data_IF_758890891518
#
_entry.id   IF_758890891518
#
_cell.length_a   1.000
_cell.length_b   1.000
_cell.length_c   1.000
_cell.angle_alpha   90.00
_cell.angle_beta   90.00
_cell.angle_gamma   90.00
#
_symmetry.space_group_name_H-M   'P 1'
#
loop_
_entity.id
_entity.type
_entity.pdbx_description
1 polymer ?
#
# COMPACT_ATOMS: atom_id res chain seq x y z
N UNK A 1 1.77 -32.82 -12.88
CA UNK A 1 2.38 -32.27 -13.33
C UNK A 1 3.75 -32.67 -12.44
N UNK A 2 3.83 -31.56 -11.79
CA UNK A 2 4.28 -30.94 -10.55
C UNK A 2 4.62 -32.31 -9.34
N UNK A 3 3.88 -33.44 -8.76
CA UNK A 3 3.78 -33.84 -7.81
C UNK A 3 4.54 -35.47 -8.14
N UNK A 4 4.12 -35.17 -9.68
CA UNK A 4 5.07 -36.98 -10.38
C UNK A 4 6.36 -36.82 -10.32
N UNK A 5 7.12 -35.56 -10.40
CA UNK A 5 8.55 -35.03 -10.88
C UNK A 5 9.00 -35.16 -9.27
N UNK A 6 8.66 -34.98 -8.08
CA UNK A 6 8.89 -34.36 -6.96
C UNK A 6 9.08 -36.00 -6.46
N UNK A 7 7.92 -37.02 -6.47
CA UNK A 7 8.01 -38.35 -6.61
C UNK A 7 8.94 -39.17 -7.59
N UNK A 8 9.16 -39.20 -8.36
CA UNK A 8 10.48 -39.87 -9.40
C UNK A 8 12.43 -39.01 -9.05
N UNK A 9 12.04 -38.05 -7.96
CA UNK A 9 13.10 -37.97 -7.13
C UNK A 9 13.66 -38.39 -6.28
N UNK A 10 12.52 -39.47 -5.85
CA UNK A 10 12.50 -39.72 -4.24
C UNK A 10 13.56 -41.44 -4.53
N UNK A 11 13.69 -42.11 -6.02
CA UNK A 11 14.01 -43.44 -6.36
C UNK A 11 15.57 -43.07 -6.51
N UNK A 12 16.04 -41.81 -7.15
CA UNK A 12 17.55 -42.04 -7.14
C UNK A 12 18.07 -41.83 -6.36
N UNK A 13 19.31 -42.88 -5.66
CA UNK A 13 20.39 -42.87 -4.87
C UNK A 13 21.07 -41.99 -5.10
N UNK A 14 22.14 -41.45 -6.13
CA UNK A 14 22.97 -40.44 -6.26
C UNK A 14 22.13 -39.33 -6.01
N UNK A 15 20.60 -39.24 -6.00
CA UNK A 15 20.17 -37.66 -5.27
C UNK A 15 19.80 -37.79 -3.58
N UNK A 16 20.32 -38.89 -3.02
CA UNK A 16 19.52 -38.91 -1.52
C UNK A 16 20.15 -37.58 -0.84
N UNK A 17 19.71 -36.67 -0.77
CA UNK A 17 19.54 -35.34 -0.22
C UNK A 17 19.28 -35.85 1.27
N UNK A 18 19.70 -35.93 2.69
CA UNK A 18 18.98 -36.12 3.64
C UNK A 18 18.45 -35.33 4.19
N UNK A 19 18.02 -33.91 3.83
CA UNK A 19 16.88 -33.03 4.21
C UNK A 19 16.07 -33.16 3.08
N UNK A 20 15.63 -34.17 2.10
CA UNK A 20 14.27 -33.76 1.40
C UNK A 20 13.34 -34.38 2.22
N UNK A 21 13.30 -35.38 2.52
CA UNK A 21 12.07 -35.30 3.95
C UNK A 21 11.70 -34.40 4.20
N UNK A 22 11.94 -33.88 4.92
CA UNK A 22 11.87 -32.67 5.76
C UNK A 22 11.42 -31.18 4.82
N UNK A 23 12.27 -31.26 3.93
CA UNK A 23 11.05 -29.84 3.71
C UNK A 23 10.17 -30.17 2.35
N UNK A 24 9.62 -31.36 2.20
CA UNK A 24 8.66 -32.33 1.70
C UNK A 24 7.41 -32.06 2.69
N UNK A 25 7.62 -32.54 4.20
CA UNK A 25 6.74 -31.95 5.37
C UNK A 25 6.90 -30.63 5.51
N UNK A 26 7.97 -29.60 5.53
CA UNK A 26 7.46 -28.22 5.44
C UNK A 26 6.71 -27.51 4.74
N UNK A 27 7.08 -28.47 3.33
CA UNK A 27 5.93 -27.87 1.89
C UNK A 27 4.74 -28.32 2.11
N UNK A 28 4.27 -29.12 2.81
CA UNK A 28 3.08 -29.81 2.93
C UNK A 28 2.65 -29.07 3.88
N UNK A 29 3.04 -29.05 4.75
CA UNK A 29 3.12 -28.09 6.48
C UNK A 29 2.28 -26.73 6.01
N UNK A 30 3.17 -26.07 5.03
CA UNK A 30 3.05 -24.73 4.64
C UNK A 30 1.82 -25.10 3.55
N UNK A 31 1.17 -25.70 2.60
CA UNK A 31 0.41 -25.52 1.56
C UNK A 31 -1.18 -26.13 2.34
N UNK A 32 -0.92 -26.91 3.82
CA UNK A 32 -2.37 -26.87 4.46
C UNK A 32 -2.54 -25.42 4.98
N UNK A 33 -1.64 -24.84 5.60
CA UNK A 33 -1.83 -23.34 6.12
C UNK A 33 -2.44 -22.74 5.29
N UNK A 34 -1.74 -22.82 3.93
CA UNK A 34 -1.92 -21.50 3.33
C UNK A 34 -3.66 -21.87 2.63
N UNK A 35 -3.96 -23.24 2.51
CA UNK A 35 -5.29 -23.69 2.03
C UNK A 35 -6.78 -23.18 3.29
N UNK A 36 -5.99 -23.70 4.78
CA UNK A 36 -6.52 -23.51 5.53
C UNK A 36 -6.98 -21.76 5.83
N UNK A 37 -6.29 -20.97 5.41
CA UNK A 37 -6.12 -19.70 5.21
C UNK A 37 -7.19 -18.74 4.26
N UNK A 38 -7.22 -19.41 3.03
CA UNK A 38 -8.32 -19.61 1.90
C UNK A 38 -9.12 -19.87 1.81
N UNK A 39 -9.47 -21.31 3.02
CA UNK A 39 -11.07 -21.59 3.64
C UNK A 39 -11.96 -20.36 4.21
N UNK A 40 -11.24 -20.08 5.37
CA UNK A 40 -11.38 -19.53 5.97
C UNK A 40 -11.36 -17.30 5.64
N UNK A 41 -10.86 -17.33 4.36
CA UNK A 41 -10.55 -16.13 3.45
C UNK A 41 -12.35 -16.25 2.62
N UNK A 42 -12.45 -17.62 2.49
CA UNK A 42 -13.95 -17.71 1.52
C UNK A 42 -15.12 -17.52 2.52
N UNK A 43 -15.04 -17.68 3.26
CA UNK A 43 -15.93 -18.56 4.25
C UNK A 43 -16.11 -16.91 5.15
N UNK A 44 -15.49 -16.36 5.21
CA UNK A 44 -15.51 -14.66 5.75
C UNK A 44 -16.36 -14.29 4.66
N UNK A 45 -15.84 -13.85 3.78
CA UNK A 45 -16.07 -13.09 2.23
C UNK A 45 -18.08 -13.86 2.15
N UNK A 46 -18.18 -15.09 2.23
CA UNK A 46 -19.55 -15.76 1.73
C UNK A 46 -20.20 -14.78 3.23
N UNK A 47 -20.12 -15.09 4.37
CA UNK A 47 -20.61 -14.45 5.27
C UNK A 47 -21.34 -12.82 4.72
N UNK A 48 -19.67 -11.65 4.70
CA UNK A 48 -19.96 -10.88 4.24
C UNK A 48 -21.23 -10.34 3.29
N UNK A 49 -21.38 -11.02 2.27
CA UNK A 49 -22.11 -10.82 0.57
C UNK A 49 -23.33 -11.95 1.08
N UNK A 50 -23.79 -12.12 2.44
CA UNK A 50 -24.66 -12.98 2.97
C UNK A 50 -25.72 -11.94 3.76
N UNK A 51 -25.29 -10.45 4.12
CA UNK A 51 -25.48 -9.53 5.17
C UNK A 51 -26.63 -9.11 4.46
N UNK A 52 -27.10 -9.28 3.01
CA UNK A 52 -27.75 -8.59 2.02
C UNK A 52 -28.65 -6.90 2.09
N UNK A 53 -27.64 -6.46 3.44
CA UNK A 53 -27.44 -4.82 3.07
C UNK A 53 -26.41 -4.04 3.12
N UNK A 54 -25.86 -3.14 2.83
CA UNK A 54 -24.31 -2.41 2.91
C UNK A 54 -23.97 -2.30 4.34
N UNK A 55 -24.98 -1.26 4.68
CA UNK A 55 -24.12 -0.90 6.36
C UNK A 55 -24.42 -2.32 6.91
N UNK A 56 -25.05 -3.24 7.05
CA UNK A 56 -24.74 -4.56 7.46
C UNK A 56 -23.71 -5.05 7.18
N UNK A 57 -22.97 -5.36 5.79
CA UNK A 57 -22.03 -5.58 6.01
C UNK A 57 -20.70 -4.84 5.72
N UNK A 58 -20.73 -3.64 6.11
CA UNK A 58 -19.74 -2.87 6.24
C UNK A 58 -19.64 -2.57 8.10
N UNK A 59 -20.91 -3.08 8.43
CA UNK A 59 -20.85 -3.24 10.24
C UNK A 59 -19.81 -4.76 10.60
N UNK A 60 -20.25 -5.45 9.42
CA UNK A 60 -19.88 -6.89 9.82
C UNK A 60 -17.85 -6.97 9.42
N UNK A 61 -17.90 -6.10 8.23
CA UNK A 61 -16.36 -5.58 7.94
C UNK A 61 -15.72 -5.26 8.89
N UNK A 62 -15.94 -4.31 9.54
CA UNK A 62 -15.26 -3.32 10.57
C UNK A 62 -15.12 -4.71 12.01
N UNK A 63 -16.21 -5.12 12.36
CA UNK A 63 -15.70 -5.96 13.25
C UNK A 63 -14.96 -7.12 13.42
N UNK A 64 -14.74 -7.89 11.79
CA UNK A 64 -13.29 -8.49 11.08
C UNK A 64 -12.21 -7.73 11.40
N UNK A 65 -12.08 -6.58 11.47
CA UNK A 65 -10.93 -5.84 11.44
C UNK A 65 -10.53 -5.38 12.46
N UNK A 66 -11.54 -5.34 13.65
CA UNK A 66 -11.02 -5.16 15.14
C UNK A 66 -10.77 -6.14 15.74
N UNK A 67 -11.45 -7.14 14.96
CA UNK A 67 -10.16 -8.82 15.72
C UNK A 67 -9.40 -8.93 15.29
N UNK A 68 -8.60 -8.65 13.97
CA UNK A 68 -7.49 -9.08 13.57
C UNK A 68 -7.70 -10.59 12.76
N UNK A 69 -9.23 -10.73 12.37
CA UNK A 69 -9.21 -11.89 11.68
C UNK A 69 -9.35 -11.68 9.91
N UNK A 70 -8.41 -10.59 9.42
CA UNK A 70 -8.55 -10.45 8.44
C UNK A 70 -7.10 -10.78 8.01
N UNK A 71 -6.54 -11.33 6.91
CA UNK A 71 -5.30 -11.03 6.52
C UNK A 71 -5.39 -10.98 4.94
N UNK A 72 -3.94 -11.33 4.39
CA UNK A 72 -3.91 -11.23 2.88
C UNK A 72 -4.45 -12.51 1.96
N UNK A 73 -5.22 -13.39 2.86
CA UNK A 73 -5.63 -14.92 2.11
C UNK A 73 -7.38 -13.87 1.51
N UNK A 74 -7.70 -13.22 2.65
CA UNK A 74 -8.97 -12.22 2.03
C UNK A 74 -8.84 -11.39 0.72
N UNK A 75 -7.78 -10.63 0.54
CA UNK A 75 -7.16 -9.98 -0.47
C UNK A 75 -7.00 -10.80 -1.42
N UNK A 76 -6.40 -11.77 -1.77
CA UNK A 76 -6.30 -12.81 -2.60
C UNK A 76 -7.94 -13.28 -3.10
N UNK A 77 -8.64 -13.98 -2.17
CA UNK A 77 -10.06 -14.20 -2.60
C UNK A 77 -10.63 -13.27 -3.10
N UNK A 78 -10.36 -11.96 -2.63
CA UNK A 78 -11.29 -10.83 -3.10
C UNK A 78 -11.27 -10.59 -4.63
N UNK A 79 -9.73 -10.60 -4.86
CA UNK A 79 -9.20 -10.13 -5.90
C UNK A 79 -9.42 -11.12 -7.11
N UNK A 80 -9.52 -12.54 -6.99
CA UNK A 80 -9.96 -13.90 -7.30
C UNK A 80 -11.49 -13.91 -7.83
N UNK A 81 -12.03 -13.32 -6.93
CA UNK A 81 -13.57 -13.30 -6.98
C UNK A 81 -14.07 -12.20 -8.46
N UNK A 82 -13.09 -10.98 -7.90
CA UNK A 82 -13.73 -10.05 -8.49
C UNK A 82 -13.10 -9.87 -10.13
N UNK A 83 -12.28 -10.71 -10.66
CA UNK A 83 -11.82 -11.60 -11.65
C UNK A 83 -12.41 -11.94 -12.15
N UNK A 84 -13.08 -12.93 -11.73
CA UNK A 84 -14.26 -14.11 -12.12
C UNK A 84 -15.13 -13.22 -12.48
N UNK A 85 -15.87 -12.50 -11.87
CA UNK A 85 -17.17 -11.43 -12.02
C UNK A 85 -17.07 -10.67 -13.19
N UNK A 86 -15.70 -10.44 -13.33
CA UNK A 86 -15.06 -9.60 -14.47
C UNK A 86 -15.13 -10.45 -15.54
N UNK A 87 -14.75 -11.66 -16.11
CA UNK A 87 -14.75 -12.43 -17.18
C UNK A 87 -16.09 -12.91 -17.15
N UNK A 88 -17.07 -13.17 -16.47
CA UNK A 88 -18.83 -13.35 -16.43
C UNK A 88 -19.88 -12.10 -17.04
N UNK A 89 -19.07 -11.02 -16.92
CA UNK A 89 -18.91 -10.21 -17.03
C UNK A 89 -21.00 -9.39 -16.39
N UNK A 90 -20.39 -9.97 -14.47
CA UNK A 90 -21.11 -9.73 -13.63
C UNK A 90 -20.76 -8.77 -12.76
N UNK A 91 -21.24 -7.27 -13.72
CA UNK A 91 -21.28 -6.11 -13.20
C UNK A 91 -22.16 -5.90 -11.64
N UNK A 92 -23.13 -6.46 -11.13
CA UNK A 92 -23.72 -6.00 -9.69
C UNK A 92 -23.29 -6.96 -8.89
N UNK A 93 -22.48 -8.20 -8.92
CA UNK A 93 -21.09 -8.70 -8.12
C UNK A 93 -19.79 -8.18 -8.21
N UNK A 94 -19.29 -7.68 -9.26
CA UNK A 94 -18.16 -6.88 -9.04
C UNK A 94 -18.66 -5.82 -8.51
N UNK A 95 -19.18 -4.82 -8.64
CA UNK A 95 -19.75 -3.37 -8.02
C UNK A 95 -19.50 -3.85 -6.33
N UNK A 96 -20.31 -4.95 -5.62
CA UNK A 96 -20.68 -5.10 -4.34
C UNK A 96 -19.18 -5.94 -3.92
N UNK A 97 -18.32 -6.42 -4.80
CA UNK A 97 -16.93 -7.02 -4.53
C UNK A 97 -15.90 -6.04 -4.39
N UNK A 98 -16.00 -5.07 -4.99
CA UNK A 98 -15.59 -3.97 -5.22
C UNK A 98 -15.53 -2.85 -4.21
N UNK A 99 -16.79 -2.83 -3.30
CA UNK A 99 -17.11 -1.85 -2.16
C UNK A 99 -16.55 -2.74 -1.30
N UNK A 100 -16.40 -3.93 -1.23
CA UNK A 100 -15.99 -4.84 -0.10
C UNK A 100 -14.67 -4.44 0.02
N UNK A 101 -13.73 -4.29 -1.26
CA UNK A 101 -12.13 -4.49 -1.33
C UNK A 101 -12.03 -2.83 -0.83
N UNK A 102 -12.85 -1.84 -1.48
CA UNK A 102 -12.16 -0.49 -0.89
C UNK A 102 -12.74 -0.34 0.09
N UNK A 103 -13.51 -0.52 1.29
CA UNK A 103 -14.03 -0.62 2.86
C UNK A 103 -13.27 -1.62 3.36
N UNK A 104 -12.55 -2.42 3.06
CA UNK A 104 -11.74 -3.22 3.66
C UNK A 104 -10.08 -2.72 3.93
N UNK A 105 -9.66 -1.90 2.70
CA UNK A 105 -8.41 -1.25 2.70
C UNK A 105 -8.72 0.14 3.40
N UNK A 106 -9.74 0.86 3.41
CA UNK A 106 -10.00 1.78 4.40
C UNK A 106 -10.10 1.54 5.80
N UNK A 107 -10.22 0.61 6.49
CA UNK A 107 -10.61 0.03 7.97
C UNK A 107 -8.90 -0.54 8.33
N UNK A 108 -8.13 -0.95 7.37
CA UNK A 108 -7.13 -1.17 7.72
C UNK A 108 -5.73 -0.44 7.73
N UNK A 109 -6.06 0.77 6.71
CA UNK A 109 -5.51 2.56 7.07
C UNK A 109 -5.31 3.07 7.90
N UNK A 110 -6.86 2.70 8.74
CA UNK A 110 -6.52 3.31 10.12
C UNK A 110 -6.08 2.88 11.26
N UNK A 111 -5.60 1.80 11.06
CA UNK A 111 -4.74 1.11 11.48
C UNK A 111 -3.24 0.86 11.42
N UNK A 112 -2.97 1.76 10.28
CA UNK A 112 -1.86 1.64 9.71
C UNK A 112 -0.99 2.82 10.27
N UNK A 113 0.65 2.81 10.12
CA UNK A 113 1.24 4.00 10.76
C UNK A 113 0.38 5.15 8.88
N UNK A 114 0.51 6.56 10.21
CA UNK A 114 0.00 7.13 8.86
C UNK A 114 0.82 7.83 7.66
N UNK A 115 1.92 7.77 7.47
CA UNK A 115 2.79 7.95 6.54
C UNK A 115 2.48 6.47 5.85
N UNK A 116 2.64 5.02 5.84
CA UNK A 116 2.42 4.36 4.99
C UNK A 116 0.82 4.06 4.83
N UNK A 117 -0.27 4.88 5.41
CA UNK A 117 -1.86 4.89 4.89
C UNK A 117 -1.72 5.54 3.76
N UNK A 118 -1.03 7.00 4.16
CA UNK A 118 -0.59 8.36 3.02
C UNK A 118 0.09 7.31 1.90
N UNK A 119 0.97 6.88 1.86
CA UNK A 119 1.92 6.18 0.80
C UNK A 119 0.93 5.33 0.03
N UNK A 120 -0.04 4.27 0.89
CA UNK A 120 -1.11 3.46 0.05
C UNK A 120 -1.95 4.12 -0.70
N UNK A 121 -2.58 5.35 0.06
CA UNK A 121 -3.61 6.37 -0.34
C UNK A 121 -2.77 6.91 -1.79
N UNK A 122 -1.94 7.65 -2.16
CA UNK A 122 -1.06 7.80 -3.13
C UNK A 122 -1.37 6.97 -4.28
N UNK A 123 -0.75 6.02 -3.98
CA UNK A 123 -0.29 5.08 -4.95
C UNK A 123 -1.60 4.33 -5.54
N UNK A 124 -2.87 4.42 -5.33
CA UNK A 124 -4.21 3.48 -5.37
C UNK A 124 -4.99 4.93 -6.44
N UNK A 125 -4.65 6.03 -5.95
CA UNK A 125 -4.89 7.88 -6.74
C UNK A 125 -4.42 7.70 -7.81
N UNK A 126 -4.76 7.62 -9.24
CA UNK A 126 -4.78 8.33 -10.85
C UNK A 126 -3.83 9.03 -11.30
N UNK A 127 -5.25 10.09 -10.19
CA UNK A 127 -5.42 11.30 -11.07
C UNK A 127 -4.43 12.29 -10.63
N UNK A 128 -3.18 12.80 -11.29
CA UNK A 128 -2.27 13.48 -10.01
C UNK A 128 -2.62 14.61 -9.62
N UNK A 129 -3.48 15.67 -9.72
CA UNK A 129 -3.90 16.67 -9.53
C UNK A 129 -4.61 16.49 -7.99
N UNK A 130 -5.34 15.05 -7.73
CA UNK A 130 -5.71 14.64 -6.52
C UNK A 130 -4.72 14.42 -5.97
N UNK A 131 -3.39 13.97 -6.07
CA UNK A 131 -2.75 13.29 -5.27
C UNK A 131 -1.98 14.34 -4.97
N UNK A 132 -1.70 15.47 -5.96
CA UNK A 132 -0.83 16.82 -5.04
C UNK A 132 -1.91 17.50 -4.05
N UNK A 133 -3.08 17.05 -3.87
CA UNK A 133 -3.76 18.31 -2.78
C UNK A 133 -3.86 17.26 -2.01
N UNK A 134 -4.01 15.49 -2.04
CA UNK A 134 -3.68 14.89 -0.62
C UNK A 134 -2.58 14.59 -0.22
N UNK A 135 -1.52 14.96 -1.14
CA UNK A 135 -0.04 15.68 -0.17
C UNK A 135 0.11 16.94 0.21
N UNK A 136 -0.30 18.03 -0.22
CA UNK A 136 -0.44 19.11 0.55
C UNK A 136 -1.21 18.89 1.65
N UNK A 137 -2.48 18.80 2.01
CA UNK A 137 -3.07 18.26 3.10
C UNK A 137 -2.63 17.43 4.02
N UNK A 138 -1.67 16.60 4.00
CA UNK A 138 -0.96 15.84 4.78
C UNK A 138 0.48 15.78 4.90
N UNK A 139 0.99 16.28 4.00
CA UNK A 139 2.80 17.16 4.10
C UNK A 139 2.90 18.47 4.49
N UNK A 140 2.19 19.32 4.42
CA UNK A 140 1.98 20.69 4.59
C UNK A 140 1.45 21.43 6.10
N UNK A 141 2.43 21.74 6.66
CA UNK A 141 1.81 22.45 7.78
C UNK A 141 0.42 22.80 7.98
N UNK A 142 0.00 23.29 8.29
CA UNK A 142 -2.00 23.94 8.04
C UNK A 142 -2.64 23.20 6.86
N UNK A 143 -2.02 22.86 5.97
CA UNK A 143 -2.84 21.81 5.00
C UNK A 143 -3.79 21.16 5.28
N UNK A 144 -4.27 20.79 5.84
CA UNK A 144 -5.76 20.41 6.15
C UNK A 144 -6.83 21.52 6.40
N UNK A 145 -6.07 22.74 6.56
CA UNK A 145 -7.31 23.67 7.17
C UNK A 145 -7.51 24.02 5.64
N UNK A 146 -8.64 24.56 5.45
CA UNK A 146 -9.31 25.39 4.47
C UNK A 146 -10.09 26.61 4.83
N UNK A 147 -9.26 27.93 4.20
CA UNK A 147 -9.30 29.37 4.67
C UNK A 147 -8.92 29.30 5.95
N UNK A 148 -8.05 29.02 6.57
CA UNK A 148 -7.36 28.98 8.03
C UNK A 148 -8.40 28.67 9.16
N UNK A 149 -9.01 27.68 8.71
CA UNK A 149 -9.97 27.00 9.55
C UNK A 149 -10.75 25.04 9.36
N UNK A 150 -10.11 24.33 10.51
CA UNK A 150 -10.39 23.12 10.62
C UNK A 150 -11.53 23.11 10.60
N UNK A 151 -12.55 22.52 9.56
CA UNK A 151 -14.14 21.99 9.66
C UNK A 151 -14.33 20.52 10.54
N UNK A 152 -14.32 20.56 11.84
CA UNK A 152 -15.05 19.13 12.43
C UNK A 152 -16.24 18.60 11.80
N UNK A 153 -16.34 17.44 12.07
CA UNK A 153 -17.22 16.73 11.94
C UNK A 153 -18.59 16.89 12.39
N UNK A 154 -18.79 17.34 13.75
CA UNK A 154 -20.03 17.93 14.21
C UNK A 154 -20.14 19.56 13.68
N UNK A 155 -19.40 20.04 12.50
CA UNK A 155 -19.72 21.18 11.94
C UNK A 155 -18.92 22.32 13.15
N UNK A 156 -18.42 22.51 14.02
CA UNK A 156 -17.50 23.08 14.47
C UNK A 156 -16.45 23.64 13.76
N UNK A 157 -16.24 24.77 13.82
CA UNK A 157 -14.83 25.37 13.30
C UNK A 157 -13.60 25.88 14.06
N UNK A 158 -12.56 25.41 13.88
CA UNK A 158 -11.36 25.39 14.61
C UNK A 158 -10.59 26.28 14.06
N UNK A 159 -10.37 27.82 14.15
CA UNK A 159 -9.13 28.85 13.56
C UNK A 159 -7.75 28.28 14.05
N UNK A 160 -6.93 27.42 12.24
CA UNK A 160 -5.80 27.24 12.67
C UNK A 160 -4.55 28.40 12.61
N UNK A 161 -3.58 28.41 13.66
CA UNK A 161 -2.64 29.16 13.81
C UNK A 161 -1.95 28.66 12.87
N UNK A 162 -1.73 29.30 11.97
CA UNK A 162 -0.67 28.48 10.88
C UNK A 162 1.25 28.17 11.75
N UNK A 163 1.20 29.14 12.23
CA UNK A 163 2.31 28.90 13.33
C UNK A 163 2.73 28.19 14.10
N UNK A 164 1.66 27.73 14.19
CA UNK A 164 2.02 26.22 15.18
C UNK A 164 0.89 25.35 14.39
N UNK A 165 0.28 25.57 13.70
CA UNK A 165 0.10 23.80 12.48
C UNK A 165 1.23 23.07 12.31
N UNK A 166 1.07 21.71 12.80
CA UNK A 166 2.26 20.77 12.35
C UNK A 166 1.18 19.75 10.91
N UNK A 167 2.26 19.65 9.99
CA UNK A 167 1.94 18.40 8.85
C UNK A 167 1.38 17.22 10.06
N UNK A 168 0.67 16.37 9.06
CA UNK A 168 0.09 15.59 9.44
C UNK A 168 0.69 14.31 9.54
N UNK A 169 1.43 14.40 8.77
CA UNK A 169 2.80 13.48 8.10
C UNK A 169 3.81 14.00 8.36
N UNK A 170 4.93 13.85 8.63
CA UNK A 170 6.17 14.60 8.33
C UNK A 170 6.97 14.25 7.07
N UNK A 171 7.70 15.37 6.78
CA UNK A 171 8.55 14.76 5.41
C UNK A 171 9.56 13.61 5.83
N UNK A 172 9.99 13.59 7.21
CA UNK A 172 11.13 11.97 7.25
C UNK A 172 10.04 11.25 7.22
N UNK A 173 9.14 10.71 8.16
CA UNK A 173 8.28 9.57 8.65
C UNK A 173 7.75 9.32 6.92
N UNK A 174 7.27 10.02 6.11
CA UNK A 174 6.82 9.72 4.27
C UNK A 174 8.04 9.55 3.76
N UNK A 175 9.52 9.96 4.06
CA UNK A 175 10.63 9.18 2.86
C UNK A 175 10.63 7.78 3.50
N UNK A 176 10.81 7.69 5.19
CA UNK A 176 11.01 6.25 5.48
C UNK A 176 9.89 5.74 4.96
N UNK A 177 8.35 5.83 5.09
CA UNK A 177 7.61 4.78 4.82
C UNK A 177 7.90 4.16 2.63
N UNK A 178 8.37 5.44 2.03
CA UNK A 178 8.84 4.95 0.66
C UNK A 178 9.90 4.16 0.82
N UNK A 179 10.78 4.37 1.55
CA UNK A 179 11.77 3.85 1.03
C UNK A 179 11.60 1.91 1.90
N UNK A 180 10.79 1.37 2.88
CA UNK A 180 10.78 0.77 3.25
C UNK A 180 10.10 0.10 2.42
N UNK A 181 9.19 0.57 2.11
CA UNK A 181 7.97 -0.03 0.50
C UNK A 181 8.77 -0.32 -0.01
N UNK A 182 9.59 0.35 -1.01
CA UNK A 182 10.67 -0.11 -2.11
C UNK A 182 11.59 -0.95 -1.58
N UNK A 183 11.86 -1.22 -0.80
CA UNK A 183 12.39 -2.07 0.30
C UNK A 183 11.63 -3.56 0.15
N UNK A 184 10.66 -3.30 0.64
CA UNK A 184 9.63 -4.74 0.53
C UNK A 184 9.29 -4.93 -0.83
N UNK A 185 8.58 -4.38 -1.55
CA UNK A 185 8.63 -4.49 -2.64
C UNK A 185 9.92 -5.37 -3.66
N UNK A 186 10.85 -4.67 -3.63
CA UNK A 186 12.06 -6.02 -3.55
C UNK A 186 12.24 -7.09 -3.73
N UNK A 187 11.67 -8.11 -2.59
CA UNK A 187 11.75 -8.97 -1.96
C UNK A 187 10.40 -9.22 -2.15
N UNK A 188 9.29 -9.01 -2.93
CA UNK A 188 8.78 -9.97 -3.29
C UNK A 188 8.85 -11.02 -4.31
N UNK A 189 8.14 -12.27 -4.29
CA UNK A 189 8.61 -13.09 -5.08
C UNK A 189 7.49 -13.09 -6.32
N UNK A 190 7.39 -12.09 -6.72
CA UNK A 190 6.26 -12.06 -8.27
C UNK A 190 7.48 -11.54 -9.28
N UNK A 191 6.68 -11.44 -10.36
CA UNK A 191 7.30 -11.43 -11.70
C UNK A 191 8.05 -9.80 -11.78
N UNK A 192 9.19 -10.29 -12.67
CA UNK A 192 9.91 -8.44 -12.83
C UNK A 192 9.27 -7.70 -13.07
N UNK A 193 8.64 -7.66 -14.29
CA UNK A 193 7.30 -6.52 -14.78
C UNK A 193 6.70 -6.13 -13.58
N UNK A 194 6.22 -6.81 -12.57
CA UNK A 194 5.11 -5.96 -11.63
C UNK A 194 5.98 -5.17 -10.66
N UNK A 195 7.07 -5.92 -10.45
CA UNK A 195 7.75 -5.41 -9.73
C UNK A 195 8.65 -3.76 -10.05
N UNK A 196 8.89 -3.77 -10.89
CA UNK A 196 9.20 -2.84 -11.71
C UNK A 196 8.36 -1.90 -11.48
N UNK A 197 7.14 -1.83 -12.27
CA UNK A 197 5.95 -1.03 -12.21
C UNK A 197 5.38 -0.76 -11.14
N UNK A 198 5.16 -1.17 -10.17
CA UNK A 198 4.77 -0.89 -8.72
C UNK A 198 6.10 0.15 -8.05
N UNK A 199 7.14 -0.29 -8.51
CA UNK A 199 8.26 0.51 -7.84
C UNK A 199 8.06 1.99 -8.30
N UNK A 200 8.06 1.68 -10.16
CA UNK A 200 7.86 3.32 -10.35
C UNK A 200 6.88 3.72 -10.23
N UNK A 201 5.75 3.59 -9.97
CA UNK A 201 4.76 4.18 -9.17
C UNK A 201 4.81 5.11 -8.27
N UNK A 202 5.33 4.10 -7.20
CA UNK A 202 5.98 4.42 -5.93
C UNK A 202 6.84 5.75 -5.97
N UNK A 203 7.94 5.20 -6.55
CA UNK A 203 9.01 6.67 -7.28
C UNK A 203 8.20 7.85 -7.86
N UNK A 204 6.73 7.89 -8.73
CA UNK A 204 6.39 8.96 -9.14
C UNK A 204 6.01 9.37 -7.79
N UNK A 205 4.80 8.93 -6.73
CA UNK A 205 4.77 9.60 -5.40
C UNK A 205 5.85 10.29 -4.71
N UNK A 206 7.26 9.98 -4.92
CA UNK A 206 7.54 10.27 -3.99
C UNK A 206 8.20 11.72 -4.79
N UNK A 207 8.31 11.47 -6.32
CA UNK A 207 8.76 13.03 -6.72
C UNK A 207 7.73 13.87 -6.53
N UNK A 208 6.90 13.99 -6.45
CA UNK A 208 5.48 14.78 -6.24
C UNK A 208 5.79 15.20 -4.76
N UNK A 209 5.88 14.07 -3.29
CA UNK A 209 6.34 14.75 -2.53
C UNK A 209 7.05 15.76 -2.40
N UNK A 210 8.06 15.24 -3.16
CA UNK A 210 9.20 16.28 -3.05
C UNK A 210 8.95 17.75 -3.64
N UNK A 211 8.28 17.90 -4.72
CA UNK A 211 7.59 19.18 -5.11
C UNK A 211 6.98 20.17 -4.49
N UNK A 212 5.98 19.38 -3.50
CA UNK A 212 5.45 19.70 -2.31
C UNK A 212 5.99 20.30 -1.42
N UNK A 213 6.86 19.24 -0.79
CA UNK A 213 7.70 19.74 0.13
C UNK A 213 8.53 21.03 -0.08
N UNK A 214 9.44 20.86 -1.55
CA UNK A 214 9.87 22.59 -1.93
C UNK A 214 9.37 23.63 -2.00
N UNK A 215 7.75 23.61 -2.67
CA UNK A 215 7.01 24.46 -2.16
C UNK A 215 6.45 24.66 -0.47
N UNK A 216 6.78 24.55 0.13
CA UNK A 216 6.26 24.45 1.52
C UNK A 216 7.47 24.15 2.37
N UNK A 217 8.19 23.87 2.55
CA UNK A 217 9.57 23.81 3.42
C UNK A 217 10.96 24.14 3.31
N UNK A 218 11.98 24.69 4.21
CA UNK A 218 12.90 24.99 4.21
C UNK A 218 13.83 23.80 3.39
N UNK A 219 15.09 24.48 2.67
CA UNK A 219 16.00 23.96 2.01
C UNK A 219 16.81 22.68 2.74
N UNK A 220 16.73 22.75 3.89
CA UNK A 220 17.25 21.76 4.69
C UNK A 220 16.42 20.91 5.15
N UNK A 221 14.91 20.72 5.21
CA UNK A 221 14.03 19.54 5.73
C UNK A 221 13.83 18.74 3.38
N UNK A 222 14.24 19.75 2.76
CA UNK A 222 13.97 18.71 1.46
C UNK A 222 15.46 18.44 1.11
N UNK A 223 16.63 19.17 1.61
CA UNK A 223 17.48 18.15 1.34
C UNK A 223 17.76 17.03 2.26
N UNK A 224 17.11 17.15 3.85
CA UNK A 224 16.94 15.80 4.90
C UNK A 224 16.29 14.57 3.92
N UNK A 225 14.69 15.19 2.88
CA UNK A 225 14.18 14.12 2.41
C UNK A 225 14.86 13.34 1.35
N UNK A 226 15.18 14.36 0.46
CA UNK A 226 16.18 13.39 -1.05
C UNK A 226 17.14 13.00 -0.51
N UNK A 227 17.54 13.05 0.43
CA UNK A 227 19.09 11.99 1.11
C UNK A 227 18.42 10.84 1.39
N UNK A 228 17.44 10.71 2.55
CA UNK A 228 16.74 9.87 2.91
C UNK A 228 16.22 9.07 1.31
N UNK A 229 15.96 9.65 0.81
CA UNK A 229 14.94 8.91 -0.22
C UNK A 229 16.32 8.26 -1.56
N UNK A 230 17.56 8.52 -1.35
CA UNK A 230 18.72 8.53 -2.42
C UNK A 230 19.22 7.25 -3.08
N UNK A 231 18.81 6.11 -1.55
CA UNK A 231 19.09 4.76 -2.04
C UNK A 231 18.06 4.04 -3.06
N UNK A 232 16.20 4.47 -2.78
CA UNK A 232 15.40 4.06 -3.53
C UNK A 232 15.33 4.69 -4.98
N UNK A 233 16.38 5.60 -6.05
CA UNK A 233 16.55 6.27 -6.82
C UNK A 233 17.70 5.43 -7.14
N UNK A 234 18.71 5.14 -6.87
CA UNK A 234 20.25 4.89 -7.21
C UNK A 234 20.13 3.73 -8.46
N UNK A 235 19.23 2.84 -8.14
CA UNK A 235 19.06 1.97 -9.87
C UNK A 235 17.31 2.57 -10.08
N UNK A 236 17.15 3.58 -10.41
CA UNK A 236 16.28 4.01 -11.45
C UNK A 236 16.29 4.53 -12.63
N UNK A 237 16.01 4.21 -13.94
CA UNK A 237 15.73 4.70 -15.20
C UNK A 237 15.45 6.66 -14.87
N UNK A 238 15.15 7.16 -13.79
CA UNK A 238 15.17 8.88 -14.10
C UNK A 238 16.37 9.08 -13.08
N UNK A 239 17.40 10.25 -13.99
CA UNK A 239 18.60 10.53 -13.18
C UNK A 239 17.98 11.89 -12.13
N UNK A 240 17.28 12.42 -12.78
CA UNK A 240 16.29 13.91 -12.56
C UNK A 240 16.10 14.17 -11.44
N UNK A 241 15.91 13.06 -10.67
CA UNK A 241 15.47 13.52 -9.09
C UNK A 241 17.01 13.50 -8.29
N UNK A 242 17.92 13.63 -8.91
CA UNK A 242 19.39 13.96 -7.94
C UNK A 242 19.80 15.53 -8.67
N UNK A 243 19.25 15.87 -9.39
CA UNK A 243 20.12 16.88 -9.67
C UNK A 243 19.85 18.44 -8.69
N UNK A 244 20.61 18.56 -8.13
CA UNK A 244 21.17 20.28 -6.88
C UNK A 244 19.90 20.81 -8.01
N UNK A 245 18.92 21.79 -7.42
CA UNK A 245 18.46 22.50 -8.08
C UNK A 245 19.92 23.73 -7.90
N UNK A 246 19.70 24.49 -9.22
CA UNK A 246 20.75 25.37 -9.51
C UNK A 246 20.56 26.82 -8.27
N UNK A 247 22.14 26.32 -7.40
CA UNK A 247 22.14 27.72 -7.08
C UNK A 247 21.35 29.23 -7.53
N UNK A 248 20.61 29.64 -7.00
CA UNK A 248 20.18 31.12 -6.95
C UNK A 248 21.34 32.09 -7.76
N UNK A 249 21.65 32.32 -9.48
CA UNK A 249 22.71 32.90 -9.80
C UNK A 249 22.45 34.48 -8.95
N UNK A 250 24.05 34.48 -8.28
CA UNK A 250 24.18 36.11 -7.76
C UNK A 250 23.79 36.89 -8.93
N UNK A 251 22.75 37.62 -9.55
CA UNK A 251 23.22 38.82 -10.26
C UNK A 251 24.16 40.24 -9.36
N UNK A 252 25.08 40.30 -9.88
CA UNK A 252 26.39 41.14 -9.41
C UNK A 252 25.97 42.40 -10.11
#
# INVERSE_FOLDING_TARGET
GRVDAAEAFKDDPANANPQLPQLLELNAALQQRVQARFERARDQLETLLGAGEINKLDAQLCALVRKNELDAGMFYVLSRNMADAKEAEDEETLRILTHVHTRLQEELEKKTEPALALLHKLTRTSAAPIRGNILRHNLVPGGAAVDGVIKLPDGTELPVDAAKAKALVTPAAFADAVSDTLEKVRLMGVERRVLEETAEEIRQVAKEARAVIEEAYDGETLDAFSEALAPAFKNSLSPDFYKPTPAPETSD
#
